data_IF_480909036409
#
_entry.id   IF_480909036409
#
_cell.length_a   1.000
_cell.length_b   1.000
_cell.length_c   1.000
_cell.angle_alpha   90.00
_cell.angle_beta   90.00
_cell.angle_gamma   90.00
#
_symmetry.space_group_name_H-M   'P 1'
#
loop_
_entity.id
_entity.type
_entity.pdbx_description
1 polymer ?
#
# COMPACT_ATOMS: atom_id res chain seq x y z
N UNK A 1 21.96 29.92 -32.35
CA UNK A 1 20.95 29.80 -31.04
C UNK A 1 19.85 28.56 -31.07
N UNK A 2 20.43 27.95 -31.31
CA UNK A 2 19.06 26.09 -31.56
C UNK A 2 18.68 25.40 -29.97
N UNK A 3 18.84 26.34 -28.79
CA UNK A 3 17.97 25.64 -27.84
C UNK A 3 16.82 25.94 -27.24
N UNK A 4 16.26 26.68 -27.72
CA UNK A 4 14.73 26.74 -27.04
C UNK A 4 13.49 26.34 -27.86
N UNK A 5 14.02 25.31 -28.70
CA UNK A 5 12.78 24.76 -29.41
C UNK A 5 12.46 23.14 -28.65
N UNK A 6 13.43 23.20 -28.06
CA UNK A 6 12.95 21.46 -27.75
C UNK A 6 12.20 21.05 -26.51
N UNK A 7 12.00 22.59 -25.46
CA UNK A 7 11.53 22.68 -24.07
C UNK A 7 10.08 22.04 -24.37
N UNK A 8 9.34 23.06 -25.17
CA UNK A 8 7.71 22.92 -24.92
C UNK A 8 7.16 21.94 -25.34
N UNK A 9 7.90 20.97 -26.24
CA UNK A 9 7.35 19.68 -26.45
C UNK A 9 7.13 18.83 -25.31
N UNK A 10 7.61 18.64 -24.23
CA UNK A 10 8.05 17.70 -23.38
C UNK A 10 6.66 18.02 -22.29
N UNK A 11 6.22 19.53 -21.72
CA UNK A 11 5.49 19.46 -20.96
C UNK A 11 4.33 18.99 -21.34
N UNK A 12 3.69 18.57 -22.23
CA UNK A 12 2.21 18.19 -22.70
C UNK A 12 2.12 16.99 -22.48
N UNK A 13 3.58 15.91 -22.50
CA UNK A 13 3.54 14.66 -22.08
C UNK A 13 3.28 14.19 -20.90
N UNK A 14 3.98 15.37 -20.46
CA UNK A 14 3.93 14.62 -18.67
C UNK A 14 2.14 15.02 -18.63
N UNK A 15 1.68 16.11 -18.63
CA UNK A 15 0.27 16.54 -18.05
C UNK A 15 -0.87 14.98 -18.42
N UNK A 16 -0.56 14.54 -19.11
CA UNK A 16 -1.53 13.83 -20.09
C UNK A 16 -1.54 11.97 -19.24
N UNK A 17 -0.53 11.89 -18.61
CA UNK A 17 0.47 10.65 -17.85
C UNK A 17 -0.22 10.99 -16.44
N UNK A 18 -0.04 12.43 -15.79
CA UNK A 18 -0.71 12.51 -14.66
C UNK A 18 -2.38 12.39 -14.38
N UNK A 19 -3.01 12.68 -15.46
CA UNK A 19 -4.31 12.31 -15.70
C UNK A 19 -5.08 11.44 -15.14
N UNK A 20 -4.88 10.20 -15.99
CA UNK A 20 -4.71 9.49 -16.16
C UNK A 20 -4.09 8.19 -14.93
N UNK A 21 -3.25 8.50 -14.04
CA UNK A 21 -2.44 7.86 -12.86
C UNK A 21 -3.62 8.47 -11.43
N UNK A 22 -4.04 9.47 -11.69
CA UNK A 22 -5.55 10.01 -10.72
C UNK A 22 -6.30 9.35 -10.82
N UNK A 23 -6.90 9.05 -11.64
CA UNK A 23 -8.14 7.98 -11.97
C UNK A 23 -8.31 6.65 -12.02
N UNK A 24 -7.28 5.91 -11.52
CA UNK A 24 -6.69 4.84 -10.78
C UNK A 24 -6.65 4.52 -9.95
N UNK A 25 -6.66 5.94 -9.35
CA UNK A 25 -5.63 5.41 -7.51
C UNK A 25 -7.91 6.04 -6.92
N UNK A 26 -8.21 6.62 -7.85
CA UNK A 26 -9.27 6.91 -6.90
C UNK A 26 -10.44 5.72 -7.14
N UNK A 27 -10.24 4.94 -7.85
CA UNK A 27 -10.95 3.30 -7.87
C UNK A 27 -10.78 2.47 -6.98
N UNK A 28 -9.86 2.18 -6.43
CA UNK A 28 -9.05 1.39 -5.54
C UNK A 28 -9.13 1.83 -4.22
N UNK A 29 -9.21 3.05 -4.21
CA UNK A 29 -9.59 3.25 -2.52
C UNK A 29 -11.15 2.56 -1.55
N UNK A 30 -12.01 2.97 -3.21
CA UNK A 30 -13.16 2.63 -2.67
C UNK A 30 -13.12 1.50 -2.05
N UNK A 31 -12.71 0.05 -2.13
CA UNK A 31 -12.66 -1.54 -2.09
C UNK A 31 -12.03 -1.36 -0.79
N UNK A 32 -11.60 -0.67 -0.26
CA UNK A 32 -10.53 -0.76 1.01
C UNK A 32 -12.15 -0.05 2.52
N UNK A 33 -12.93 0.65 1.76
CA UNK A 33 -14.19 1.22 2.97
C UNK A 33 -15.25 0.31 3.12
N UNK A 34 -15.27 -0.72 2.15
CA UNK A 34 -16.14 -1.96 2.78
C UNK A 34 -15.13 -2.94 3.69
N UNK A 35 -14.67 -3.12 4.60
CA UNK A 35 -14.14 -4.26 5.16
C UNK A 35 -14.22 -3.50 6.61
N UNK A 36 -15.48 -3.33 7.46
CA UNK A 36 -15.78 -2.99 8.61
C UNK A 36 -14.43 -3.29 9.70
N UNK A 37 -13.54 -4.18 9.77
CA UNK A 37 -12.40 -4.26 11.06
C UNK A 37 -11.39 -3.44 10.81
N UNK A 38 -11.26 -2.84 9.48
CA UNK A 38 -10.70 -2.16 9.27
C UNK A 38 -9.96 -0.67 9.84
N UNK A 39 -10.68 0.10 10.56
CA UNK A 39 -10.82 0.83 11.05
C UNK A 39 -10.63 0.96 13.16
N UNK A 40 -11.00 -0.48 13.27
CA UNK A 40 -10.64 -0.41 14.82
C UNK A 40 -9.57 -1.29 14.99
N UNK A 41 -8.91 -0.91 16.27
CA UNK A 41 -7.94 -1.79 17.51
C UNK A 41 -6.70 -1.41 16.30
N UNK A 42 -5.94 -2.62 16.13
CA UNK A 42 -4.07 -1.97 15.87
C UNK A 42 -4.01 -1.51 14.77
N UNK A 43 -5.21 -1.69 13.49
CA UNK A 43 -4.89 -1.36 12.33
C UNK A 43 -5.34 -0.21 12.51
N UNK A 44 -5.78 1.16 13.66
CA UNK A 44 -6.12 2.34 13.33
C UNK A 44 -5.14 2.46 14.10
N UNK A 45 -3.99 2.34 14.64
CA UNK A 45 -2.64 2.95 15.28
C UNK A 45 -2.20 3.93 14.48
N UNK A 46 -1.62 5.06 14.73
CA UNK A 46 -0.97 5.89 13.58
C UNK A 46 0.35 5.15 13.43
N UNK A 47 0.94 5.35 11.89
CA UNK A 47 2.15 5.32 11.66
C UNK A 47 3.37 6.21 12.75
N UNK A 48 2.94 6.82 12.91
CA UNK A 48 3.74 7.40 14.44
C UNK A 48 4.10 6.92 15.27
N UNK A 49 3.18 6.23 15.55
CA UNK A 49 2.85 5.35 17.12
C UNK A 49 3.77 3.99 16.65
N UNK A 50 3.73 3.35 15.63
CA UNK A 50 4.16 2.63 15.34
C UNK A 50 5.41 2.40 15.45
N UNK A 51 6.04 3.16 14.72
CA UNK A 51 7.39 3.74 14.71
C UNK A 51 7.77 3.94 16.19
N UNK A 52 7.15 4.80 16.89
CA UNK A 52 7.86 5.25 18.33
C UNK A 52 7.78 3.68 18.94
N UNK A 53 6.96 2.37 18.96
CA UNK A 53 7.30 1.64 19.47
C UNK A 53 7.87 0.69 18.77
N UNK A 54 9.01 1.10 17.93
CA UNK A 54 10.30 0.19 17.14
C UNK A 54 11.01 -1.02 17.83
N UNK A 55 11.00 -0.34 19.21
CA UNK A 55 12.05 -0.84 20.30
C UNK A 55 11.29 -2.15 21.05
N UNK A 56 9.81 -1.63 21.34
CA UNK A 56 8.61 -2.17 22.16
C UNK A 56 8.59 -3.92 21.29
N UNK A 57 8.47 -4.79 21.65
CA UNK A 57 8.94 -6.26 21.18
C UNK A 57 7.31 -6.94 21.12
N UNK A 58 6.54 -6.50 22.56
CA UNK A 58 5.19 -6.88 22.54
C UNK A 58 4.28 -6.07 21.47
N UNK A 59 4.75 -4.63 21.45
CA UNK A 59 3.80 -4.14 20.42
C UNK A 59 4.15 -4.38 18.82
N UNK A 60 5.91 -4.57 18.63
CA UNK A 60 6.06 -5.19 17.13
C UNK A 60 5.21 -6.96 17.08
N UNK A 61 4.71 -7.51 18.05
CA UNK A 61 4.37 -8.82 18.05
C UNK A 61 2.98 -8.86 17.64
N UNK A 62 2.38 -7.61 18.26
CA UNK A 62 0.97 -7.81 17.72
C UNK A 62 0.84 -7.29 16.29
N UNK A 63 1.67 -5.79 16.07
CA UNK A 63 1.83 -5.15 14.71
C UNK A 63 1.56 -6.66 13.83
N UNK A 64 2.82 -7.17 13.72
CA UNK A 64 3.15 -8.04 12.93
C UNK A 64 2.34 -8.98 12.31
N UNK A 65 1.80 -9.71 13.76
CA UNK A 65 0.75 -10.47 14.05
C UNK A 65 -0.50 -9.77 12.87
N UNK A 66 -1.01 -8.79 13.33
CA UNK A 66 -2.17 -7.79 13.25
C UNK A 66 -2.22 -8.01 11.17
N UNK A 67 -0.44 -7.29 10.75
CA UNK A 67 -0.49 -6.97 9.27
C UNK A 67 -0.18 -8.54 8.32
N UNK A 68 0.33 -9.41 9.09
CA UNK A 68 0.32 -10.95 8.51
C UNK A 68 -1.21 -11.31 8.48
N UNK A 69 -2.44 -11.23 9.01
CA UNK A 69 -3.51 -11.59 9.50
C UNK A 69 -4.29 -10.65 8.29
N UNK A 70 -4.13 -9.22 8.25
CA UNK A 70 -4.46 -8.58 7.37
C UNK A 70 -4.16 -8.83 5.91
N UNK A 71 -3.23 -9.52 5.26
CA UNK A 71 -2.33 -9.66 4.25
C UNK A 71 -3.61 -10.85 3.46
N UNK A 72 -3.17 -11.82 4.66
CA UNK A 72 -3.90 -13.11 4.50
C UNK A 72 -5.71 -13.06 4.33
N UNK A 73 -6.31 -12.02 4.69
CA UNK A 73 -7.22 -11.40 4.58
C UNK A 73 -7.97 -11.00 3.29
N UNK A 74 -7.17 -10.01 2.53
CA UNK A 74 -6.68 -9.59 1.40
C UNK A 74 -6.73 -10.46 0.55
N UNK A 75 -5.69 -11.41 0.47
CA UNK A 75 -5.60 -12.63 -0.06
C UNK A 75 -6.56 -13.36 -0.48
N UNK A 76 -7.34 -13.77 0.32
CA UNK A 76 -8.28 -14.57 0.37
C UNK A 76 -9.54 -14.07 -0.38
N UNK A 77 -9.79 -12.67 0.34
CA UNK A 77 -10.98 -11.75 -0.33
C UNK A 77 -10.96 -11.68 -1.97
N UNK A 78 -9.21 -11.66 -2.59
CA UNK A 78 -9.27 -11.50 -3.78
C UNK A 78 -8.81 -12.73 -4.34
N UNK A 79 -8.28 -13.82 -3.72
CA UNK A 79 -9.12 -15.41 -4.31
C UNK A 79 -9.96 -15.57 -4.66
N UNK A 80 -10.73 -15.25 -3.97
CA UNK A 80 -12.52 -15.31 -3.90
C UNK A 80 -13.38 -14.82 -4.94
N UNK A 81 -12.79 -13.55 -5.28
CA UNK A 81 -13.03 -12.60 -6.56
C UNK A 81 -13.08 -13.24 -7.34
N UNK A 82 -13.92 -14.18 -8.65
CA UNK A 82 -13.87 -14.57 -9.87
C UNK A 82 -14.02 -13.70 -11.08
N UNK A 83 -14.21 -12.14 -10.91
CA UNK A 83 -13.77 -11.47 -11.59
C UNK A 83 -12.31 -10.74 -11.76
N UNK A 84 -11.31 -11.21 -10.55
CA UNK A 84 -10.04 -11.06 -11.31
C UNK A 84 -9.54 -12.25 -11.85
N UNK A 85 -9.38 -12.88 -13.02
CA UNK A 85 -8.77 -13.86 -13.68
C UNK A 85 -7.34 -14.39 -13.11
N UNK A 86 -6.60 -13.09 -12.75
CA UNK A 86 -4.82 -12.67 -12.38
C UNK A 86 -4.46 -11.81 -10.94
N UNK A 87 -5.75 -11.56 -10.50
CA UNK A 87 -4.72 -10.82 -9.36
C UNK A 87 -3.26 -11.82 -8.86
N UNK A 88 -2.34 -11.61 -8.50
CA UNK A 88 -1.49 -12.27 -7.82
C UNK A 88 -1.79 -12.20 -6.13
N UNK A 89 -1.39 -13.35 -5.60
CA UNK A 89 -1.00 -13.78 -4.39
C UNK A 89 -0.29 -13.09 -3.60
N UNK A 90 -0.26 -12.42 -2.74
CA UNK A 90 0.81 -11.68 -2.42
C UNK A 90 1.82 -12.17 -0.84
N UNK A 91 2.90 -13.34 -0.99
CA UNK A 91 3.54 -14.02 -0.49
C UNK A 91 4.64 -12.74 0.14
N UNK A 92 4.23 -12.42 1.37
CA UNK A 92 5.31 -12.03 2.22
C UNK A 92 6.20 -12.36 3.31
N UNK A 93 8.04 -12.22 2.91
CA UNK A 93 8.68 -13.18 3.82
C UNK A 93 8.13 -12.74 5.33
N UNK A 94 7.81 -13.15 5.73
CA UNK A 94 7.05 -12.98 7.56
C UNK A 94 8.64 -12.73 8.25
N UNK A 95 9.92 -12.52 8.16
CA UNK A 95 11.01 -12.56 8.95
C UNK A 95 10.96 -10.64 8.41
N UNK A 96 10.45 -10.30 7.26
CA UNK A 96 10.25 -8.92 6.66
C UNK A 96 9.22 -7.84 6.82
N UNK A 97 8.05 -8.72 7.23
CA UNK A 97 6.76 -7.92 7.53
C UNK A 97 7.21 -7.02 8.42
N UNK A 98 7.70 -6.98 9.39
CA UNK A 98 8.51 -5.75 10.48
C UNK A 98 8.99 -4.83 9.78
N UNK A 99 9.80 -5.04 8.96
CA UNK A 99 10.60 -4.30 8.35
C UNK A 99 10.04 -3.35 7.55
N UNK A 100 9.33 -4.06 6.23
CA UNK A 100 8.24 -3.65 5.67
C UNK A 100 7.39 -2.78 6.45
N UNK A 101 6.79 -2.91 7.45
CA UNK A 101 5.80 -1.99 8.07
C UNK A 101 6.47 -0.97 8.29
N UNK A 102 7.35 -0.52 9.10
CA UNK A 102 8.25 0.14 9.67
C UNK A 102 8.41 1.08 8.11
N UNK A 103 9.06 0.58 7.49
CA UNK A 103 9.20 1.11 6.48
C UNK A 103 8.37 2.27 5.27
N UNK A 104 6.85 1.59 5.22
CA UNK A 104 5.76 2.46 4.53
C UNK A 104 5.54 3.12 5.83
N UNK A 105 5.50 2.72 7.03
CA UNK A 105 4.66 3.96 8.23
C UNK A 105 5.91 5.12 8.03
N UNK A 106 7.44 4.88 7.38
CA UNK A 106 8.07 6.04 7.82
C UNK A 106 7.31 7.00 6.51
N UNK A 107 7.74 6.26 5.69
CA UNK A 107 6.71 7.22 4.15
C UNK A 107 5.68 8.29 4.56
N UNK A 108 4.94 8.24 5.45
CA UNK A 108 3.95 8.98 5.77
C UNK A 108 3.40 8.53 7.45
N UNK A 109 4.00 9.60 8.41
CA UNK A 109 3.22 9.21 9.82
C UNK A 109 1.75 9.57 9.85
N UNK A 110 1.44 10.02 9.19
CA UNK A 110 0.14 10.55 9.53
C UNK A 110 -0.87 9.70 9.13
N UNK A 111 -0.55 8.18 8.33
CA UNK A 111 -1.13 6.90 7.58
C UNK A 111 -1.35 6.49 9.19
N UNK A 112 -2.79 5.54 8.86
CA UNK A 112 -2.93 4.40 9.92
C UNK A 112 -2.12 3.20 9.56
N UNK A 113 -1.92 2.15 10.36
CA UNK A 113 -1.33 0.97 9.84
C UNK A 113 -2.10 0.58 8.92
N UNK A 114 -3.10 -0.03 8.90
CA UNK A 114 -4.25 -0.09 8.01
C UNK A 114 -3.79 0.62 6.35
N UNK A 115 -3.57 1.59 6.17
CA UNK A 115 -3.81 2.23 5.19
C UNK A 115 -2.10 2.35 4.76
N UNK A 116 -1.42 2.25 5.93
CA UNK A 116 -0.20 1.91 5.33
C UNK A 116 0.22 0.51 4.27
N UNK A 117 -0.47 -0.53 5.10
CA UNK A 117 -0.30 -1.96 5.36
C UNK A 117 -0.59 -1.78 3.76
N UNK A 118 -2.17 -1.37 3.36
CA UNK A 118 -2.31 -1.28 1.89
C UNK A 118 -1.92 -0.67 1.08
N UNK A 119 -0.87 0.11 1.35
CA UNK A 119 -0.07 0.74 0.37
C UNK A 119 1.10 0.07 -0.23
N UNK A 120 1.53 -0.78 1.13
CA UNK A 120 2.59 -2.45 0.61
C UNK A 120 1.74 -3.13 -0.25
N UNK A 121 0.83 -3.29 0.14
CA UNK A 121 0.10 -4.32 -0.83
C UNK A 121 -0.08 -3.94 -2.29
N UNK A 122 -0.54 -2.90 -2.85
CA UNK A 122 -0.38 -2.52 -3.96
C UNK A 122 0.78 -2.05 -4.17
N UNK A 123 1.94 -1.71 -4.00
CA UNK A 123 3.24 -1.90 -4.32
C UNK A 123 3.40 -3.05 -5.05
N UNK A 124 3.10 -4.33 -4.13
CA UNK A 124 3.65 -5.30 -4.65
C UNK A 124 2.92 -5.91 -5.62
N UNK A 125 1.60 -5.70 -5.31
CA UNK A 125 1.00 -6.20 -6.96
C UNK A 125 1.34 -5.12 -8.03
N UNK A 126 2.01 -3.87 -7.95
CA UNK A 126 2.02 -3.29 -9.44
C UNK A 126 3.10 -3.92 -9.40
N UNK A 127 4.51 -4.37 -8.93
CA UNK A 127 5.66 -4.86 -9.24
C UNK A 127 5.25 -6.46 -9.86
N UNK A 128 4.06 -6.82 -9.44
CA UNK A 128 3.96 -8.15 -10.33
C UNK A 128 2.69 -7.75 -11.48
N UNK A 129 2.27 -7.23 -11.70
CA UNK A 129 1.87 -6.53 -13.18
C UNK A 129 2.68 -6.07 -13.99
N UNK A 130 4.29 -5.20 -13.42
CA UNK A 130 5.13 -5.05 -14.55
C UNK A 130 5.95 -5.72 -14.87
N UNK A 131 5.83 -7.34 -14.42
CA UNK A 131 6.75 -8.55 -14.67
C UNK A 131 6.16 -9.31 -15.82
#
# INVERSE_FOLDING_TARGET
MRLFFQYSINIKRHFVCAFFLSMIIGSSVSYCETIPSIKKGVGATLCFDVISWQHHETAKKDITNWVISFIDEVNKTTAANKNFKKVPIIDLNKNLVWFGTLAYCSLDTKLTLAEATMKLITNEWEKLEKR
#
